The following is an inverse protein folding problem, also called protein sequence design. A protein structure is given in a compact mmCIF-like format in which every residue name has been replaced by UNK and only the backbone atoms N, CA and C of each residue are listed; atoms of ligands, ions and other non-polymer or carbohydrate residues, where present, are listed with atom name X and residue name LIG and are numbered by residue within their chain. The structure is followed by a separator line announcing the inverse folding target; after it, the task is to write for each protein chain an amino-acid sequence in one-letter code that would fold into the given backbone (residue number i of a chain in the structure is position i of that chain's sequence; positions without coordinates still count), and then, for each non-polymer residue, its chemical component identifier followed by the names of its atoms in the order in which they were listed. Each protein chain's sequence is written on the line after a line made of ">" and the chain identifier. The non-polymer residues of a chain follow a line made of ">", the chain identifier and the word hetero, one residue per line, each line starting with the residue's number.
data_IF_313141750264
#
_entry.id   IF_313141750264
#
_cell.length_a   1.000
_cell.length_b   1.000
_cell.length_c   1.000
_cell.angle_alpha   90.00
_cell.angle_beta   90.00
_cell.angle_gamma   90.00
#
_symmetry.space_group_name_H-M   'P 1'
#
loop_
_entity.id
_entity.type
_entity.pdbx_description
1 polymer ?
#
# COMPACT_ATOMS: atom_id res chain seq x y z
N UNK A 1 -5.72 5.32 8.09
CA UNK A 1 -6.44 5.63 6.99
C UNK A 1 -7.23 4.54 6.41
N UNK A 2 -6.55 3.24 6.15
CA UNK A 2 -7.29 1.96 5.67
C UNK A 2 -8.36 1.48 6.38
N UNK A 3 -8.23 1.82 7.64
CA UNK A 3 -9.36 1.27 8.69
C UNK A 3 -10.07 2.61 9.04
N UNK A 4 -10.36 3.39 8.60
CA UNK A 4 -11.04 4.29 8.68
C UNK A 4 -12.51 4.25 7.39
N UNK A 5 -13.48 4.94 8.13
CA UNK A 5 -14.63 4.62 7.54
C UNK A 5 -14.58 6.04 6.63
N UNK A 6 -14.43 5.33 4.72
CA UNK A 6 -14.26 6.51 3.49
C UNK A 6 -15.18 6.58 3.15
N UNK A 7 -15.80 5.33 2.84
CA UNK A 7 -17.10 5.06 1.44
C UNK A 7 -18.64 4.88 2.61
N UNK A 8 -18.75 5.62 3.32
CA UNK A 8 -20.46 5.37 4.13
C UNK A 8 -19.68 4.42 5.52
N UNK A 9 -20.45 3.53 5.60
CA UNK A 9 -20.38 2.76 6.50
C UNK A 9 -18.84 1.57 6.74
N UNK A 10 -18.51 2.03 5.72
CA UNK A 10 -17.27 0.79 4.74
C UNK A 10 -15.92 1.77 4.79
N UNK A 11 -14.84 0.21 5.65
CA UNK A 11 -13.69 1.16 5.39
C UNK A 11 -12.62 0.59 4.01
N UNK A 12 -12.05 1.56 3.50
CA UNK A 12 -11.07 1.30 2.14
C UNK A 12 -10.74 -0.43 2.21
N UNK A 13 -10.37 -0.76 3.57
CA UNK A 13 -9.70 -2.60 3.44
C UNK A 13 -11.19 -3.48 3.34
N UNK A 14 -11.88 -3.10 3.33
CA UNK A 14 -13.49 -3.49 3.71
C UNK A 14 -13.77 -3.46 2.24
N UNK A 15 -13.70 -2.56 1.73
CA UNK A 15 -14.29 -2.53 -0.14
C UNK A 15 -13.18 -2.90 -0.70
N UNK A 16 -11.88 -2.44 -0.68
CA UNK A 16 -10.29 -3.38 -1.44
C UNK A 16 -9.33 -4.46 -0.92
N UNK A 17 -10.13 -5.32 -0.50
CA UNK A 17 -9.42 -6.44 0.64
C UNK A 17 -8.05 -6.58 -0.32
N UNK A 18 -8.35 -6.76 -2.24
CA UNK A 18 -7.18 -7.09 -3.03
C UNK A 18 -5.71 -6.02 -2.44
N UNK A 19 -6.31 -4.85 -2.47
CA UNK A 19 -4.99 -3.64 -2.80
C UNK A 19 -4.59 -3.36 -0.91
N UNK A 20 -5.59 -3.79 -0.03
CA UNK A 20 -5.11 -3.63 1.19
C UNK A 20 -4.13 -4.84 1.39
N UNK A 21 -4.36 -5.67 0.72
CA UNK A 21 -3.96 -7.10 1.35
C UNK A 21 -2.03 -7.30 0.69
N UNK A 22 -1.66 -6.20 -0.53
CA UNK A 22 -0.39 -5.60 -0.73
C UNK A 22 0.14 -4.55 0.04
N UNK A 23 -1.11 -3.43 0.71
CA UNK A 23 -0.45 -2.53 1.05
C UNK A 23 0.70 -2.50 1.87
N UNK A 24 1.94 -1.76 2.22
CA UNK A 24 2.38 -1.32 2.83
C UNK A 24 2.19 -0.51 4.28
N UNK A 25 1.57 0.26 3.68
CA UNK A 25 1.06 1.38 4.65
C UNK A 25 -0.15 1.15 5.02
N UNK A 26 -0.41 -0.43 5.69
CA UNK A 26 -2.18 -0.56 6.13
C UNK A 26 -2.41 -0.23 7.77
N UNK A 27 -1.43 0.63 8.19
CA UNK A 27 -1.80 1.31 9.72
C UNK A 27 -1.56 2.63 9.56
N UNK A 28 -1.10 3.38 7.94
CA UNK A 28 -1.01 4.93 8.64
C UNK A 28 -2.35 5.25 8.50
N UNK A 29 -1.81 6.79 9.31
CA UNK A 29 -2.71 7.71 9.62
C UNK A 29 -3.25 8.57 7.99
N UNK A 30 -3.73 9.19 8.20
CA UNK A 30 -4.27 10.15 6.61
C UNK A 30 -3.45 11.19 6.67
N UNK A 31 -2.43 11.81 7.37
CA UNK A 31 -1.49 12.75 7.49
C UNK A 31 0.05 12.03 6.60
N UNK A 32 -0.05 10.71 7.09
CA UNK A 32 0.89 9.90 6.63
C UNK A 32 0.68 9.30 5.23
N UNK A 33 -0.50 9.39 4.57
CA UNK A 33 -0.58 8.73 3.49
C UNK A 33 -0.86 10.01 2.25
N UNK A 34 -0.19 10.99 2.39
CA UNK A 34 -0.36 12.33 1.60
C UNK A 34 0.87 12.68 1.37
N UNK A 35 1.32 13.11 0.38
CA UNK A 35 2.78 13.73 0.19
C UNK A 35 2.98 15.24 -0.49
N UNK A 36 3.62 16.06 -0.34
CA UNK A 36 3.90 16.63 -1.32
C UNK A 36 3.86 16.83 -2.84
N UNK A 37 3.25 17.14 -3.69
CA UNK A 37 3.75 17.05 -5.39
C UNK A 37 3.33 18.13 -6.30
N UNK A 38 4.27 18.97 -6.69
CA UNK A 38 4.34 19.99 -7.41
C UNK A 38 3.34 20.94 -6.30
N UNK A 39 2.66 21.72 -6.86
CA UNK A 39 2.10 23.04 -6.21
C UNK A 39 0.11 22.42 -5.29
N UNK A 40 -0.10 21.05 -4.78
CA UNK A 40 -0.65 20.15 -4.92
C UNK A 40 -0.39 18.90 -3.89
N UNK A 41 -0.99 18.26 -3.06
CA UNK A 41 -0.50 17.50 -2.26
C UNK A 41 -1.13 15.62 -3.15
N UNK A 42 -0.71 15.16 -3.07
CA UNK A 42 -1.60 13.82 -3.68
C UNK A 42 -1.00 12.42 -2.36
N UNK A 43 -2.30 11.34 -2.44
CA UNK A 43 -1.72 9.86 -1.97
C UNK A 43 -1.08 9.26 -2.10
N UNK A 44 -0.02 9.44 -1.22
CA UNK A 44 1.29 8.15 -1.15
C UNK A 44 1.02 6.67 -1.37
N UNK A 45 0.36 6.04 -1.73
CA UNK A 45 0.13 4.67 -1.94
C UNK A 45 1.43 4.21 -2.25
N UNK A 46 1.64 2.82 -1.39
CA UNK A 46 2.54 1.51 -1.45
C UNK A 46 2.06 0.16 -1.41
N UNK A 47 2.24 -0.12 -2.12
CA UNK A 47 2.09 -1.67 -2.77
C UNK A 47 3.02 -2.37 -2.91
N UNK A 48 3.12 -3.72 -2.15
CA UNK A 48 4.14 -4.51 -2.57
C UNK A 48 3.92 -5.89 -2.24
N UNK A 49 3.79 -6.03 -3.60
CA UNK A 49 3.43 -8.07 -3.58
C UNK A 49 4.41 -8.77 -2.70
N UNK A 50 3.99 -10.10 -1.90
CA UNK A 50 5.67 -10.74 -1.76
C UNK A 50 5.64 -11.29 -2.78
N UNK A 51 7.10 -11.32 -3.00
CA UNK A 51 8.03 -12.29 -4.61
C UNK A 51 7.41 -13.46 -4.17
N UNK A 52 7.04 -14.23 -5.29
CA UNK A 52 7.05 -15.81 -5.16
C UNK A 52 8.13 -16.30 -5.02
N UNK A 53 7.98 -17.75 -4.59
CA UNK A 53 9.62 -18.88 -3.85
C UNK A 53 10.56 -18.62 -5.26
N UNK A 54 9.89 -18.66 -6.59
CA UNK A 54 10.87 -18.17 -8.05
C UNK A 54 11.68 -17.28 -8.00
N UNK A 55 10.82 -16.07 -7.75
CA UNK A 55 11.58 -14.88 -8.21
C UNK A 55 12.48 -14.05 -6.77
N UNK A 56 12.58 -14.65 -5.79
CA UNK A 56 13.20 -14.75 -4.48
C UNK A 56 14.26 -15.32 -5.27
N UNK A 57 14.70 -16.62 -5.53
CA UNK A 57 15.51 -17.43 -6.50
C UNK A 57 16.37 -16.89 -7.29
N UNK A 58 15.62 -15.80 -7.96
CA UNK A 58 16.34 -15.25 -8.90
C UNK A 58 16.78 -13.84 -8.43
N UNK A 59 16.09 -13.22 -7.13
CA UNK A 59 17.02 -12.10 -7.16
C UNK A 59 18.67 -12.30 -6.48
N UNK A 60 18.26 -13.80 -5.48
CA UNK A 60 19.74 -13.69 -4.90
C UNK A 60 20.69 -14.26 -5.90
N UNK A 61 20.31 -15.03 -7.13
CA UNK A 61 21.21 -14.92 -7.64
C UNK A 61 22.40 -13.73 -9.21
N UNK A 62 21.42 -12.85 -8.24
CA UNK A 62 21.85 -11.18 -8.84
C UNK A 62 22.95 -10.59 -7.88
N UNK A 63 22.48 -11.03 -6.77
CA UNK A 63 23.36 -10.49 -5.25
C UNK A 63 24.99 -10.84 -5.40
N UNK A 64 24.95 -12.06 -6.34
CA UNK A 64 26.15 -12.92 -5.81
C UNK A 64 27.34 -12.62 -7.08
#
# INVERSE_FOLDING_TARGET
>A
FWKSRWLGNFSLKDTFPGLFSIAENKNALVQEMVRPFEKNSVWDWKWRRRLFEWEQQQVQGLES
#
